data_IF_962644996703
#
_entry.id   IF_962644996703
#
_cell.length_a   1.000
_cell.length_b   1.000
_cell.length_c   1.000
_cell.angle_alpha   90.00
_cell.angle_beta   90.00
_cell.angle_gamma   90.00
#
_symmetry.space_group_name_H-M   'P 1'
#
loop_
_entity.id
_entity.type
_entity.pdbx_description
1 polymer ?
#
# COMPACT_ATOMS: atom_id res chain seq x y z
N UNK A 1 6.80 -24.22 -1.74
CA UNK A 1 6.12 -22.72 -2.21
C UNK A 1 6.49 -22.76 -3.23
N UNK A 2 5.65 -22.53 -4.44
CA UNK A 2 5.89 -21.67 -5.71
C UNK A 2 5.53 -19.94 -5.59
N UNK A 3 5.86 -19.44 -4.96
CA UNK A 3 5.55 -18.11 -4.98
C UNK A 3 5.50 -17.40 -6.40
N UNK A 4 4.36 -17.12 -7.10
CA UNK A 4 3.98 -16.98 -8.68
C UNK A 4 4.96 -15.57 -8.15
N UNK A 5 5.52 -15.23 -9.51
CA UNK A 5 6.09 -14.29 -9.95
C UNK A 5 5.40 -12.92 -10.22
N UNK A 6 4.04 -13.19 -10.76
CA UNK A 6 3.22 -12.43 -11.16
C UNK A 6 2.02 -11.80 -9.67
N UNK A 7 2.41 -12.51 -8.61
CA UNK A 7 1.75 -11.75 -7.61
C UNK A 7 3.19 -10.84 -6.98
N UNK A 8 4.32 -10.90 -6.78
CA UNK A 8 5.37 -9.95 -6.70
C UNK A 8 5.03 -8.61 -7.33
N UNK A 9 5.15 -9.37 -8.79
CA UNK A 9 5.09 -7.76 -9.74
C UNK A 9 3.79 -7.39 -9.42
N UNK A 10 2.62 -7.74 -8.80
CA UNK A 10 1.57 -7.03 -8.90
C UNK A 10 1.38 -6.21 -7.86
N UNK A 11 2.16 -6.51 -6.45
CA UNK A 11 2.69 -5.76 -5.56
C UNK A 11 3.41 -5.03 -5.57
N UNK A 12 4.77 -4.55 -6.16
CA UNK A 12 5.55 -3.90 -6.45
C UNK A 12 4.94 -2.82 -7.73
N UNK A 13 3.83 -3.24 -8.49
CA UNK A 13 3.13 -1.83 -9.24
C UNK A 13 2.40 -1.05 -8.64
N UNK A 14 1.78 -1.96 -7.78
CA UNK A 14 0.84 -1.36 -6.74
C UNK A 14 1.65 -0.40 -5.48
N UNK A 15 2.65 -0.66 -5.22
CA UNK A 15 3.40 0.29 -4.11
C UNK A 15 3.96 1.57 -5.29
N UNK A 16 4.16 1.11 -6.37
CA UNK A 16 4.65 2.23 -6.99
C UNK A 16 3.93 3.08 -7.48
N UNK A 17 2.36 2.97 -7.74
CA UNK A 17 1.75 3.68 -7.73
C UNK A 17 1.43 4.65 -6.81
N UNK A 18 1.00 3.93 -5.46
CA UNK A 18 0.95 4.42 -4.21
C UNK A 18 1.81 5.61 -3.86
N UNK A 19 3.37 5.26 -3.61
CA UNK A 19 4.21 6.11 -3.79
C UNK A 19 4.21 7.29 -4.90
N UNK A 20 3.39 7.23 -5.95
CA UNK A 20 3.65 8.37 -7.19
C UNK A 20 2.88 9.41 -6.55
N UNK A 21 3.33 10.64 -6.59
CA UNK A 21 3.11 11.77 -6.08
C UNK A 21 1.87 12.25 -7.28
N UNK A 22 1.64 11.70 -8.44
CA UNK A 22 0.97 12.15 -9.15
C UNK A 22 -0.41 10.90 -9.55
N UNK A 23 -0.13 10.21 -8.11
CA UNK A 23 -1.16 9.33 -8.44
C UNK A 23 -2.77 9.92 -7.74
N UNK A 24 -3.74 9.25 -8.45
CA UNK A 24 -4.82 9.45 -7.85
C UNK A 24 -5.35 9.14 -6.61
N UNK A 25 -5.31 10.27 -5.57
CA UNK A 25 -5.61 9.63 -4.56
C UNK A 25 -6.65 8.51 -3.98
N UNK A 26 -7.90 8.48 -4.77
CA UNK A 26 -9.00 7.25 -4.79
C UNK A 26 -8.26 5.98 -5.15
N UNK A 27 -7.11 6.23 -6.02
CA UNK A 27 -6.74 4.93 -6.91
C UNK A 27 -5.90 4.32 -6.19
N UNK A 28 -4.72 5.48 -5.09
CA UNK A 28 -3.82 4.87 -4.24
C UNK A 28 -4.22 3.84 -3.49
N UNK A 29 -5.63 4.55 -2.74
CA UNK A 29 -6.31 3.86 -1.69
C UNK A 29 -7.00 2.30 -1.54
N UNK A 30 -7.42 2.31 -3.05
CA UNK A 30 -8.01 1.26 -3.84
C UNK A 30 -6.96 -0.38 -3.46
N UNK A 31 -5.37 0.45 -4.20
CA UNK A 31 -4.13 -0.47 -3.90
C UNK A 31 -4.19 -0.46 -3.15
N UNK A 32 -3.83 0.24 -1.49
CA UNK A 32 -3.85 -0.28 -0.47
C UNK A 32 -5.03 -1.63 0.61
N UNK A 33 -5.36 -1.51 -0.07
CA UNK A 33 -6.21 -2.95 0.06
C UNK A 33 -5.86 -4.24 -0.37
N UNK A 34 -4.98 -4.05 -1.52
CA UNK A 34 -4.36 -5.39 -1.66
C UNK A 34 -2.85 -5.54 -1.47
N UNK A 35 -2.21 -4.51 -0.56
CA UNK A 35 -0.89 -4.16 -0.61
C UNK A 35 -0.72 -5.43 0.93
N UNK A 36 0.34 -6.10 1.46
CA UNK A 36 0.64 -6.87 2.11
C UNK A 36 0.46 -5.79 3.55
N UNK A 37 0.58 -6.68 4.80
CA UNK A 37 1.05 -6.20 5.55
C UNK A 37 1.73 -5.45 6.16
N UNK A 38 3.05 -5.34 5.66
CA UNK A 38 4.59 -5.47 5.55
C UNK A 38 4.96 -3.71 4.80
N UNK A 39 4.38 -4.18 3.56
CA UNK A 39 4.29 -2.57 2.57
C UNK A 39 3.26 -1.48 2.94
N UNK A 40 1.91 -2.07 3.21
CA UNK A 40 1.37 -0.67 4.35
C UNK A 40 1.91 0.08 5.44
N UNK A 41 2.55 -0.69 6.91
CA UNK A 41 3.58 -0.42 7.63
C UNK A 41 4.57 0.46 6.41
N UNK A 42 5.07 0.30 5.92
CA UNK A 42 6.29 1.40 5.01
C UNK A 42 5.41 2.44 4.31
N UNK A 43 4.17 2.33 3.70
CA UNK A 43 3.34 3.29 3.27
C UNK A 43 2.67 4.35 4.61
N UNK A 44 2.50 3.65 5.80
CA UNK A 44 1.81 4.75 6.71
C UNK A 44 2.94 5.36 7.45
N UNK A 45 4.43 4.75 7.54
CA UNK A 45 5.64 5.64 7.99
C UNK A 45 5.98 6.78 7.19
N UNK A 46 5.62 6.57 5.51
CA UNK A 46 6.42 7.40 4.54
C UNK A 46 5.81 9.04 4.64
N UNK A 47 6.44 9.94 5.16
CA UNK A 47 5.83 11.37 5.42
C UNK A 47 6.01 11.83 4.34
N UNK A 48 6.06 11.50 3.06
CA UNK A 48 5.95 12.07 1.80
C UNK A 48 4.81 12.20 0.85
N UNK A 49 4.27 11.25 1.35
CA UNK A 49 2.74 10.45 1.14
C UNK A 49 1.72 11.71 1.64
N UNK A 50 0.83 11.35 0.40
CA UNK A 50 -0.79 12.39 1.09
C UNK A 50 -1.09 12.12 2.34
N UNK A 51 -1.71 12.69 3.70
CA UNK A 51 -2.11 12.21 5.00
C UNK A 51 -3.27 11.24 4.74
N UNK A 52 -3.71 11.29 4.38
CA UNK A 52 -5.12 10.41 3.91
C UNK A 52 -4.39 8.91 3.90
N UNK A 53 -3.56 8.54 2.44
CA UNK A 53 -3.20 7.82 2.36
C UNK A 53 -2.21 7.04 3.52
N UNK A 54 -1.69 7.75 4.24
CA UNK A 54 -0.97 7.65 5.19
C UNK A 54 -2.13 6.66 6.79
N UNK A 55 -3.18 7.64 6.45
CA UNK A 55 -3.80 7.70 7.77
C UNK A 55 -4.90 5.55 7.42
N UNK A 56 -5.00 5.59 6.09
CA UNK A 56 -5.68 4.44 5.65
C UNK A 56 -4.92 3.13 6.37
N UNK A 57 -3.88 3.51 5.20
CA UNK A 57 -2.73 2.60 5.49
C UNK A 57 -2.65 1.94 6.85
N UNK A 58 -2.16 2.97 8.03
CA UNK A 58 -2.15 2.40 9.28
C UNK A 58 -3.79 1.43 9.93
N UNK A 59 -4.43 2.30 9.34
CA UNK A 59 -5.78 1.53 9.98
C UNK A 59 -5.97 0.25 9.71
N UNK A 60 -5.57 -0.08 8.23
CA UNK A 60 -5.29 -1.46 7.65
C UNK A 60 -4.03 -2.13 8.09
N UNK A 61 -3.18 -1.43 8.40
CA UNK A 61 -2.16 -2.12 9.16
C UNK A 61 -3.13 -2.58 10.84
N UNK A 62 -3.79 -1.55 11.30
CA UNK A 62 -4.35 -2.15 13.02
C UNK A 62 -5.46 -3.03 12.99
N UNK A 63 -5.86 -3.34 11.72
CA UNK A 63 -6.77 -4.46 11.69
C UNK A 63 -7.09 -5.25 11.02
N UNK A 64 -5.32 -5.40 10.59
CA UNK A 64 -4.97 -7.19 9.86
C UNK A 64 -4.10 -7.79 11.04
N UNK A 65 -3.71 -6.73 12.40
CA UNK A 65 -2.69 -7.13 13.21
C UNK A 65 -3.69 -8.38 14.84
N UNK A 66 -5.24 -8.16 14.41
CA UNK A 66 -6.29 -8.47 15.39
C UNK A 66 -6.76 -10.04 14.26
#
# INVERSE_FOLDING_TARGET
MVESPRWRTRTAVALAVVRNPYAETELALKLLAVLPGAELAEVARDGALHPLVRAVAARLVAGRAG
#
